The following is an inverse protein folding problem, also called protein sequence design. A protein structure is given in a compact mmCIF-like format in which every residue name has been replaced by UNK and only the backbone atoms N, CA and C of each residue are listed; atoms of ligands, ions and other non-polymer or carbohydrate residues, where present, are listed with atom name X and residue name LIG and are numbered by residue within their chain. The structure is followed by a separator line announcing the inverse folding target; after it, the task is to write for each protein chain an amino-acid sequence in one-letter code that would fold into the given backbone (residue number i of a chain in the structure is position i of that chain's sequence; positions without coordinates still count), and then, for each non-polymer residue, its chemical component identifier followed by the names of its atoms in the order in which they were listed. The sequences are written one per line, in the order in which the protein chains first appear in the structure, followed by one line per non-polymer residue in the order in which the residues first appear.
data_IF_048481375593
#
_entry.id   IF_048481375593
#
_cell.length_a   1.000
_cell.length_b   1.000
_cell.length_c   1.000
_cell.angle_alpha   90.00
_cell.angle_beta   90.00
_cell.angle_gamma   90.00
#
_symmetry.space_group_name_H-M   'P 1'
#
loop_
_entity.id
_entity.type
_entity.pdbx_description
1 polymer ?
#
# COMPACT_ATOMS: atom_id res chain seq x y z
N UNK A 1 9.52 -40.08 -57.67
CA UNK A 1 10.09 -39.27 -56.29
C UNK A 1 8.88 -38.74 -55.90
N UNK A 2 8.03 -39.71 -54.95
CA UNK A 2 7.20 -38.58 -54.43
C UNK A 2 7.12 -37.90 -53.22
N UNK A 3 6.73 -36.62 -53.25
CA UNK A 3 7.12 -35.97 -51.80
C UNK A 3 5.48 -35.85 -51.47
N UNK A 4 5.99 -36.50 -50.16
CA UNK A 4 4.57 -36.88 -49.25
C UNK A 4 4.42 -35.49 -48.58
N UNK A 5 3.37 -35.08 -48.56
CA UNK A 5 2.73 -33.11 -48.32
C UNK A 5 2.36 -34.05 -46.71
N UNK A 6 3.17 -33.26 -45.85
CA UNK A 6 2.86 -33.58 -44.41
C UNK A 6 2.14 -32.34 -44.01
N UNK A 7 0.70 -32.83 -43.45
CA UNK A 7 -0.42 -31.69 -43.46
C UNK A 7 -0.08 -31.61 -41.86
N UNK A 8 0.37 -30.37 -41.41
CA UNK A 8 0.80 -29.71 -39.82
C UNK A 8 -0.84 -29.76 -39.34
N UNK A 9 -1.06 -30.58 -38.12
CA UNK A 9 -2.64 -30.25 -37.62
C UNK A 9 -3.03 -28.73 -37.04
N UNK A 10 -3.61 -28.41 -38.12
CA UNK A 10 -4.40 -27.05 -37.76
C UNK A 10 -5.33 -26.92 -36.32
N UNK A 11 -4.44 -27.06 -35.08
CA UNK A 11 -5.52 -27.13 -34.19
C UNK A 11 -5.54 -26.17 -33.01
N UNK A 12 -5.55 -24.79 -33.49
CA UNK A 12 -5.26 -23.76 -33.01
C UNK A 12 -6.88 -23.93 -32.00
N UNK A 13 -7.12 -23.99 -30.80
CA UNK A 13 -7.84 -24.16 -29.69
C UNK A 13 -9.10 -22.70 -30.39
N UNK A 14 -10.46 -23.19 -30.08
CA UNK A 14 -11.02 -21.83 -30.89
C UNK A 14 -11.09 -20.94 -29.66
N UNK A 15 -10.99 -19.63 -30.43
CA UNK A 15 -10.75 -18.24 -29.42
C UNK A 15 -11.88 -17.99 -28.73
N UNK A 16 -11.66 -18.80 -27.18
CA UNK A 16 -12.61 -18.15 -26.21
C UNK A 16 -13.33 -16.72 -26.26
N UNK A 17 -14.77 -17.49 -26.46
CA UNK A 17 -15.35 -15.65 -25.91
C UNK A 17 -14.52 -14.66 -25.03
N UNK A 18 -14.72 -13.88 -25.19
CA UNK A 18 -14.55 -12.87 -24.16
C UNK A 18 -15.43 -12.60 -23.61
N UNK A 19 -16.17 -13.68 -23.51
CA UNK A 19 -17.50 -13.28 -21.85
C UNK A 19 -17.06 -14.46 -21.13
N UNK A 20 -15.96 -14.13 -19.94
CA UNK A 20 -15.48 -15.11 -18.97
C UNK A 20 -16.42 -14.26 -17.67
N UNK A 21 -17.14 -14.72 -17.33
CA UNK A 21 -17.60 -14.57 -15.82
C UNK A 21 -17.25 -14.28 -15.27
N UNK A 22 -17.22 -13.56 -13.81
CA UNK A 22 -16.34 -12.91 -12.51
C UNK A 22 -15.44 -14.33 -12.34
N UNK A 23 -15.97 -15.24 -12.41
CA UNK A 23 -15.08 -16.74 -12.26
C UNK A 23 -14.17 -16.65 -13.10
N UNK A 24 -13.83 -16.61 -14.34
CA UNK A 24 -12.82 -16.45 -14.64
C UNK A 24 -11.66 -15.35 -14.42
N UNK A 25 -12.44 -14.19 -14.22
CA UNK A 25 -11.81 -12.83 -13.87
C UNK A 25 -11.19 -13.39 -12.62
N UNK A 26 -11.33 -14.08 -11.46
CA UNK A 26 -11.13 -14.51 -10.36
C UNK A 26 -10.13 -15.21 -10.26
N UNK A 27 -9.84 -16.70 -11.34
CA UNK A 27 -8.81 -17.32 -11.83
C UNK A 27 -7.56 -16.94 -12.39
N UNK A 28 -7.92 -15.43 -13.56
CA UNK A 28 -6.97 -14.70 -14.05
C UNK A 28 -6.26 -14.15 -12.60
N UNK A 29 -6.81 -13.84 -12.31
CA UNK A 29 -6.09 -12.84 -11.04
C UNK A 29 -5.89 -13.46 -10.31
N UNK A 30 -5.52 -14.72 -9.31
CA UNK A 30 -5.08 -15.76 -8.68
C UNK A 30 -3.75 -16.11 -9.36
N UNK A 31 -4.49 -16.34 -11.24
CA UNK A 31 -2.63 -16.75 -11.37
C UNK A 31 -1.74 -16.04 -11.67
N UNK A 32 -2.12 -14.36 -11.75
CA UNK A 32 -1.35 -13.42 -11.72
C UNK A 32 -0.53 -12.61 -10.75
N UNK A 33 -1.42 -13.52 -9.55
CA UNK A 33 -0.87 -12.62 -8.09
C UNK A 33 0.14 -14.05 -7.77
N UNK A 34 -0.42 -15.24 -7.85
CA UNK A 34 1.06 -16.32 -8.05
C UNK A 34 2.16 -15.67 -8.65
N UNK A 35 1.81 -15.50 -10.09
CA UNK A 35 3.31 -15.59 -10.90
C UNK A 35 3.75 -14.21 -10.05
N UNK A 36 3.45 -13.43 -10.00
CA UNK A 36 4.06 -11.63 -9.64
C UNK A 36 4.48 -12.26 -8.10
N UNK A 37 4.35 -13.29 -6.92
CA UNK A 37 4.34 -13.90 -5.82
C UNK A 37 5.55 -14.51 -6.01
N UNK A 38 5.79 -15.65 -6.75
CA UNK A 38 6.91 -16.46 -7.32
C UNK A 38 8.26 -15.33 -7.87
N UNK A 39 7.98 -14.26 -8.43
CA UNK A 39 8.60 -13.39 -8.57
C UNK A 39 9.26 -12.83 -7.49
N UNK A 40 8.67 -12.64 -6.70
CA UNK A 40 9.24 -11.78 -5.74
C UNK A 40 9.83 -12.99 -4.71
N UNK A 41 9.73 -14.37 -4.53
CA UNK A 41 10.42 -15.48 -4.15
C UNK A 41 12.19 -15.45 -4.55
N UNK A 42 11.78 -14.93 -5.98
CA UNK A 42 13.33 -15.45 -6.91
C UNK A 42 14.04 -13.95 -6.40
N UNK A 43 13.95 -12.98 -5.62
CA UNK A 43 14.80 -11.75 -5.44
C UNK A 43 14.24 -11.47 -3.95
N UNK A 44 14.74 -12.22 -3.12
CA UNK A 44 14.49 -11.73 -1.56
C UNK A 44 15.54 -10.64 -1.10
N UNK A 45 15.89 -10.08 -1.98
CA UNK A 45 16.79 -8.87 -1.52
C UNK A 45 15.71 -7.56 -1.67
N UNK A 46 15.04 -7.88 -2.60
CA UNK A 46 13.55 -6.50 -2.55
C UNK A 46 12.93 -6.56 -1.17
N UNK A 47 12.70 -7.88 -0.60
CA UNK A 47 11.94 -7.83 0.49
C UNK A 47 12.93 -7.27 1.16
N UNK A 48 13.82 -7.47 1.68
CA UNK A 48 15.12 -7.12 2.80
C UNK A 48 15.21 -5.54 2.76
N UNK A 49 15.37 -5.13 1.48
CA UNK A 49 15.52 -3.68 1.33
C UNK A 49 14.10 -3.01 1.60
N UNK A 50 13.29 -3.54 1.45
CA UNK A 50 12.29 -2.89 1.66
C UNK A 50 11.73 -2.29 3.33
N UNK A 51 12.89 -3.48 4.14
CA UNK A 51 12.17 -3.12 5.50
C UNK A 51 13.35 -2.43 6.36
N UNK A 52 14.64 -2.14 5.39
CA UNK A 52 15.97 -1.22 5.85
C UNK A 52 15.90 0.31 5.99
N UNK A 53 14.94 0.89 4.78
CA UNK A 53 14.45 2.11 5.10
C UNK A 53 13.65 2.36 6.44
N UNK A 54 12.45 1.95 6.48
CA UNK A 54 11.45 1.61 8.02
C UNK A 54 12.30 1.28 9.11
N UNK A 55 13.66 0.35 9.56
CA UNK A 55 13.95 -0.03 10.35
C UNK A 55 14.77 0.87 10.47
N UNK A 56 15.45 1.62 10.21
CA UNK A 56 16.19 3.04 9.90
C UNK A 56 15.53 4.33 10.71
N UNK A 57 14.32 4.01 10.14
CA UNK A 57 13.57 5.27 10.44
C UNK A 57 13.03 4.78 11.63
N UNK A 58 12.75 3.94 12.70
CA UNK A 58 12.45 3.24 13.46
C UNK A 58 13.80 3.84 14.64
N UNK A 59 14.92 3.14 14.44
CA UNK A 59 16.10 3.42 15.42
C UNK A 59 16.37 4.87 14.99
N UNK A 60 16.32 6.12 14.07
CA UNK A 60 16.15 7.10 13.86
C UNK A 60 15.54 7.74 14.94
N UNK A 61 14.33 7.50 14.59
CA UNK A 61 13.39 8.78 15.69
C UNK A 61 13.43 8.01 17.10
N UNK A 62 13.73 6.41 17.16
CA UNK A 62 13.80 6.13 18.62
C UNK A 62 14.96 6.59 19.71
N UNK A 63 16.29 6.62 18.90
CA UNK A 63 17.02 6.82 19.83
C UNK A 63 17.74 8.36 19.61
N UNK A 64 17.57 8.84 18.56
CA UNK A 64 17.64 10.54 18.17
C UNK A 64 17.08 11.21 18.41
N UNK A 65 15.69 11.05 18.24
CA UNK A 65 14.65 12.21 18.93
C UNK A 65 13.73 11.45 19.65
N UNK A 66 13.38 10.25 20.07
CA UNK A 66 12.80 9.72 21.09
C UNK A 66 13.50 10.60 22.66
N UNK A 67 14.40 11.05 22.92
CA UNK A 67 14.69 11.77 24.16
C UNK A 67 14.09 13.37 23.89
N UNK A 68 14.03 13.71 22.74
CA UNK A 68 13.45 15.43 22.70
C UNK A 68 11.83 15.15 22.90
N UNK A 69 11.28 14.54 21.64
CA UNK A 69 9.51 13.91 21.71
C UNK A 69 8.82 12.86 23.05
N UNK A 70 8.65 14.26 23.72
CA UNK A 70 7.68 13.53 25.16
C UNK A 70 6.10 13.20 25.05
N UNK A 71 5.51 11.77 25.06
CA UNK A 71 4.77 11.76 24.90
C UNK A 71 3.77 11.46 26.20
N UNK A 72 2.89 12.50 26.44
CA UNK A 72 1.98 12.14 28.07
C UNK A 72 1.91 10.78 28.60
N UNK A 73 2.05 10.27 29.50
CA UNK A 73 1.51 9.00 29.78
C UNK A 73 1.82 7.85 29.00
N UNK A 74 2.91 7.78 28.17
CA UNK A 74 3.39 6.73 26.92
C UNK A 74 4.51 7.08 26.47
N UNK A 75 5.16 5.49 26.51
CA UNK A 75 6.57 5.49 25.69
C UNK A 75 6.33 5.71 24.20
N UNK A 76 7.55 7.13 23.38
CA UNK A 76 7.42 7.60 22.48
C UNK A 76 7.64 6.23 21.45
N UNK A 77 7.83 4.95 21.37
CA UNK A 77 7.75 3.95 20.36
C UNK A 77 6.12 3.51 20.51
N UNK A 78 5.19 3.09 21.46
CA UNK A 78 4.03 3.00 20.74
C UNK A 78 3.57 4.14 20.32
N UNK A 79 4.21 5.43 20.61
CA UNK A 79 3.01 6.50 19.39
C UNK A 79 4.07 6.40 18.30
N UNK A 80 5.12 6.00 17.75
CA UNK A 80 5.71 5.73 16.77
C UNK A 80 5.42 4.70 15.98
N UNK A 81 5.48 4.02 16.39
CA UNK A 81 5.39 2.36 15.00
C UNK A 81 3.69 2.54 14.28
N UNK A 82 2.65 2.81 14.87
CA UNK A 82 1.51 3.35 13.98
C UNK A 82 1.88 4.13 12.82
N UNK A 83 2.78 5.27 13.27
CA UNK A 83 3.58 5.80 12.12
C UNK A 83 4.00 5.89 10.83
N UNK A 84 5.26 4.56 11.34
CA UNK A 84 6.17 3.91 10.60
C UNK A 84 5.37 3.13 9.74
N UNK A 85 4.37 2.08 10.52
CA UNK A 85 3.37 1.12 9.95
C UNK A 85 3.09 1.85 8.48
N UNK A 86 2.13 2.78 8.42
CA UNK A 86 1.39 3.44 7.73
C UNK A 86 2.42 4.21 6.46
N UNK A 87 3.41 4.77 7.23
CA UNK A 87 4.64 5.30 6.15
C UNK A 87 5.33 4.05 5.09
N UNK A 88 5.14 2.77 5.76
CA UNK A 88 5.97 1.80 5.28
C UNK A 88 4.89 1.18 3.87
N UNK A 89 3.46 1.35 4.32
CA UNK A 89 2.14 1.13 3.46
C UNK A 89 2.46 1.77 2.34
N UNK A 90 2.31 3.62 2.39
CA UNK A 90 2.36 4.38 1.68
C UNK A 90 2.92 4.54 0.94
N UNK A 91 5.01 4.48 1.26
CA UNK A 91 5.94 4.58 0.14
C UNK A 91 5.81 3.02 -0.49
N UNK A 92 5.28 2.13 0.17
CA UNK A 92 5.05 0.51 -0.50
C UNK A 92 3.70 0.56 -2.07
N UNK A 93 3.34 1.38 -1.52
CA UNK A 93 1.86 1.47 -3.04
C UNK A 93 2.57 2.32 -4.18
N UNK A 94 4.15 3.11 -4.06
CA UNK A 94 4.78 3.37 -5.26
C UNK A 94 5.09 2.08 -5.60
N UNK A 95 5.39 1.46 -5.50
CA UNK A 95 6.13 0.28 -5.87
C UNK A 95 5.00 -0.76 -7.17
N UNK A 96 3.35 -0.17 -6.68
CA UNK A 96 2.68 -0.83 -7.67
C UNK A 96 2.63 -0.08 -9.22
N UNK A 97 2.82 1.51 -9.03
CA UNK A 97 2.90 2.03 -10.28
C UNK A 97 4.49 2.16 -10.99
N UNK A 98 5.61 2.04 -10.35
CA UNK A 98 6.68 1.52 -10.96
C UNK A 98 6.59 0.00 -11.16
N UNK A 99 6.10 -0.70 -11.07
CA UNK A 99 6.26 -2.40 -11.53
C UNK A 99 5.12 -2.28 -12.72
N UNK A 100 4.13 -1.43 -12.89
CA UNK A 100 2.90 -1.48 -13.91
C UNK A 100 3.88 -0.38 -15.21
N UNK A 101 4.36 0.42 -15.07
CA UNK A 101 5.74 1.01 -15.77
C UNK A 101 6.92 0.34 -16.21
N UNK A 102 7.05 -0.42 -15.32
CA UNK A 102 8.55 -2.01 -16.06
C UNK A 102 7.39 -2.93 -16.52
N UNK A 103 6.50 -3.39 -16.56
CA UNK A 103 5.64 -4.28 -17.33
C UNK A 103 5.51 -3.85 -18.49
N UNK A 104 4.83 -2.35 -18.76
CA UNK A 104 4.81 -1.46 -20.03
C UNK A 104 5.90 -1.24 -20.90
N UNK A 105 7.33 -0.56 -20.09
CA UNK A 105 8.45 -0.95 -20.91
C UNK A 105 9.11 -2.14 -21.54
N UNK A 106 8.55 -3.14 -20.71
CA UNK A 106 9.11 -4.33 -21.37
C UNK A 106 8.34 -4.77 -22.37
N UNK A 107 7.14 -4.44 -22.76
CA UNK A 107 6.04 -4.97 -23.75
C UNK A 107 4.94 -5.80 -23.10
N UNK A 108 5.24 -6.21 -21.86
CA UNK A 108 4.59 -7.30 -21.31
C UNK A 108 2.95 -7.51 -21.19
N UNK A 109 2.76 -6.32 -21.01
CA UNK A 109 1.50 -5.68 -21.23
C UNK A 109 0.50 -5.62 -22.85
N UNK A 110 1.54 -5.72 -23.51
CA UNK A 110 0.99 -6.56 -24.81
C UNK A 110 1.17 -7.89 -25.39
N UNK A 111 1.74 -8.44 -24.94
CA UNK A 111 1.64 -9.50 -24.05
C UNK A 111 0.77 -10.26 -24.13
N UNK A 112 0.39 -9.65 -22.81
CA UNK A 112 -0.90 -10.02 -22.38
C UNK A 112 -2.07 -9.89 -22.55
N UNK A 113 -2.39 -8.90 -23.54
CA UNK A 113 -3.29 -8.82 -24.32
C UNK A 113 -3.37 -9.99 -25.72
N UNK A 114 -2.63 -10.50 -25.66
CA UNK A 114 -2.91 -11.38 -26.80
C UNK A 114 -3.27 -12.52 -26.64
N UNK A 115 -3.29 -12.66 -25.22
CA UNK A 115 -3.77 -13.80 -24.06
C UNK A 115 -5.31 -13.54 -23.70
N UNK A 116 -6.12 -14.41 -23.86
CA UNK A 116 -7.78 -14.41 -23.20
C UNK A 116 -7.64 -14.54 -21.88
N UNK A 117 -7.74 -13.30 -21.45
CA UNK A 117 -7.57 -12.62 -20.19
C UNK A 117 -8.40 -11.54 -19.51
N UNK A 118 -9.06 -11.54 -18.80
CA UNK A 118 -9.88 -10.03 -18.25
C UNK A 118 -8.77 -9.02 -18.27
N UNK A 119 -8.93 -8.17 -19.35
CA UNK A 119 -7.85 -6.90 -19.20
C UNK A 119 -7.83 -6.10 -16.84
N UNK A 120 -8.85 -6.34 -16.44
CA UNK A 120 -8.71 -5.94 -14.92
C UNK A 120 -8.01 -6.94 -14.01
N UNK A 121 -7.52 -8.42 -14.68
CA UNK A 121 -6.90 -9.17 -13.92
C UNK A 121 -5.65 -8.71 -13.97
N UNK A 122 -4.94 -8.15 -14.58
CA UNK A 122 -3.74 -7.56 -14.23
C UNK A 122 -3.51 -6.52 -13.58
N UNK A 123 -4.64 -5.61 -13.64
CA UNK A 123 -3.94 -4.52 -13.10
C UNK A 123 -4.62 -5.24 -11.24
N UNK A 124 -5.62 -5.86 -10.90
CA UNK A 124 -5.83 -6.50 -9.67
C UNK A 124 -4.91 -7.74 -9.17
N UNK A 125 -4.33 -8.38 -10.22
CA UNK A 125 -3.69 -9.22 -9.92
C UNK A 125 -2.08 -8.67 -9.38
N UNK A 126 -1.49 -7.45 -9.62
CA UNK A 126 -1.14 -6.84 -9.26
C UNK A 126 -1.19 -5.79 -7.74
N UNK A 127 -1.79 -5.52 -7.75
CA UNK A 127 -2.06 -4.84 -6.61
C UNK A 127 -2.75 -5.83 -5.50
N UNK A 128 -3.04 -7.17 -5.52
CA UNK A 128 -3.27 -7.61 -4.91
C UNK A 128 -1.78 -8.69 -4.13
N UNK A 129 -0.68 -8.83 -5.30
CA UNK A 129 0.34 -9.11 -5.08
C UNK A 129 1.28 -8.36 -4.39
N UNK A 130 0.63 -6.91 -4.32
CA UNK A 130 1.57 -6.12 -3.25
C UNK A 130 1.10 -5.60 -2.03
N UNK A 131 -0.21 -6.20 -2.27
CA UNK A 131 -1.11 -6.39 -0.56
C UNK A 131 -0.42 -7.34 0.37
N UNK A 132 -0.19 -8.57 -0.48
CA UNK A 132 0.68 -9.63 0.32
C UNK A 132 1.97 -9.37 0.15
N UNK A 133 2.66 -8.44 -0.10
CA UNK A 133 3.73 -8.16 0.23
C UNK A 133 3.92 -7.06 1.13
N UNK A 134 2.91 -6.25 1.68
CA UNK A 134 2.46 -4.95 2.27
C UNK A 134 2.33 -5.99 3.92
N UNK A 135 1.12 -7.00 3.79
CA UNK A 135 0.89 -7.92 4.96
C UNK A 135 2.07 -8.64 5.45
N UNK A 136 2.99 -9.41 4.36
CA UNK A 136 4.38 -9.83 5.27
C UNK A 136 5.41 -8.29 5.75
N UNK A 137 5.41 -7.56 4.84
CA UNK A 137 6.54 -6.17 5.61
C UNK A 137 5.48 -5.85 7.47
N UNK A 138 4.51 -5.90 6.99
CA UNK A 138 3.70 -5.14 7.94
C UNK A 138 4.21 -6.02 9.67
N UNK A 139 3.72 -7.57 9.15
CA UNK A 139 3.80 -8.53 10.04
C UNK A 139 5.51 -8.74 10.43
N UNK A 140 6.69 -8.42 9.31
CA UNK A 140 8.16 -7.82 10.04
C UNK A 140 7.76 -6.78 10.76
N UNK A 141 7.53 -5.73 10.21
CA UNK A 141 7.43 -4.90 11.25
C UNK A 141 7.18 -4.35 12.49
N UNK A 142 5.69 -5.49 12.71
CA UNK A 142 5.39 -5.48 14.09
C UNK A 142 6.01 -6.52 15.22
N UNK A 143 7.06 -7.30 14.18
CA UNK A 143 7.89 -8.48 15.35
C UNK A 143 9.07 -7.13 15.95
N UNK A 144 10.08 -6.19 15.00
CA UNK A 144 10.99 -5.73 15.15
C UNK A 144 10.31 -4.58 16.22
N UNK A 145 9.38 -3.71 15.85
CA UNK A 145 8.49 -2.89 17.20
C UNK A 145 8.59 -3.63 18.35
N UNK A 146 8.16 -5.32 18.54
CA UNK A 146 7.98 -5.52 20.20
C UNK A 146 9.77 -5.59 20.37
N UNK A 147 10.64 -5.85 19.52
CA UNK A 147 12.06 -5.62 19.93
C UNK A 147 12.46 -4.59 20.29
N UNK A 148 12.17 -3.31 19.82
CA UNK A 148 12.15 -2.72 20.40
C UNK A 148 11.26 -1.48 21.47
N UNK A 149 10.81 -2.68 22.14
CA UNK A 149 10.14 -2.57 22.90
C UNK A 149 8.18 -2.00 22.94
N UNK A 150 7.81 -1.18 21.76
CA UNK A 150 6.27 -1.69 21.18
C UNK A 150 5.19 -2.32 22.11
N UNK A 151 4.69 -1.88 22.24
CA UNK A 151 3.55 -2.36 23.33
C UNK A 151 2.08 -2.27 22.64
N UNK A 152 1.14 -3.33 22.93
CA UNK A 152 -0.36 -3.55 22.18
C UNK A 152 -1.10 -3.62 23.52
N UNK A 153 -1.81 -2.01 23.28
CA UNK A 153 -2.58 -2.24 24.59
C UNK A 153 -4.16 -2.45 24.81
N UNK A 154 -4.46 -2.66 23.25
CA UNK A 154 -5.67 -3.09 23.17
C UNK A 154 -6.11 -4.61 22.50
N UNK A 155 -5.24 -4.98 22.95
CA UNK A 155 -5.50 -6.86 22.46
C UNK A 155 -4.93 -6.71 20.76
N UNK A 156 -4.75 -8.44 20.48
CA UNK A 156 -4.38 -8.50 19.26
C UNK A 156 -5.53 -8.29 18.25
N UNK A 157 -7.07 -8.58 18.59
CA UNK A 157 -7.82 -8.72 17.57
C UNK A 157 -8.09 -7.00 16.98
N UNK A 158 -7.99 -6.13 17.71
CA UNK A 158 -7.50 -4.52 17.55
C UNK A 158 -6.49 -4.65 16.34
N UNK A 159 -4.69 -4.67 16.99
CA UNK A 159 -4.42 -4.98 16.19
C UNK A 159 -4.80 -5.21 14.55
N UNK A 160 -5.07 -6.60 14.67
CA UNK A 160 -5.70 -6.85 13.50
C UNK A 160 -6.25 -6.46 12.58
N UNK A 161 -7.37 -5.14 13.50
CA UNK A 161 -8.53 -4.07 12.65
C UNK A 161 -7.62 -3.25 12.37
N UNK A 162 -6.89 -2.59 12.87
CA UNK A 162 -5.65 -1.66 12.46
C UNK A 162 -4.89 -2.22 11.33
N UNK A 163 -4.21 -3.03 11.27
CA UNK A 163 -3.88 -3.37 10.23
C UNK A 163 -4.32 -3.90 9.01
N UNK A 164 -5.50 -4.45 8.79
CA UNK A 164 -6.39 -4.66 7.96
C UNK A 164 -6.86 -2.80 7.22
N UNK A 165 -7.24 -2.17 8.33
CA UNK A 165 -7.87 -0.82 8.02
C UNK A 165 -6.76 -0.01 6.95
N UNK A 166 -5.09 -0.12 7.43
CA UNK A 166 -3.82 0.34 6.99
C UNK A 166 -3.97 -0.15 5.61
N UNK A 167 -4.06 -1.53 5.26
CA UNK A 167 -3.67 -2.31 3.98
C UNK A 167 -5.07 -2.09 3.25
N UNK A 168 -6.16 -1.82 3.48
CA UNK A 168 -6.92 -1.20 2.96
C UNK A 168 -6.85 0.23 2.07
N UNK A 169 -6.11 1.02 3.24
CA UNK A 169 -5.66 2.52 2.84
C UNK A 169 -4.61 2.42 1.75
N UNK A 170 -3.53 1.47 1.99
CA UNK A 170 -2.13 1.04 1.29
C UNK A 170 -3.10 0.82 -0.92
N UNK A 171 -3.74 -0.58 -0.59
CA UNK A 171 -4.53 -0.81 -1.30
C UNK A 171 -4.90 0.58 -2.41
N UNK A 172 -5.79 1.33 -1.54
CA UNK A 172 -6.62 2.59 -2.42
C UNK A 172 -5.15 3.64 -3.20
N UNK A 173 -4.46 3.58 -2.26
CA UNK A 173 -3.39 4.53 -3.05
C UNK A 173 -2.68 3.82 -4.14
N UNK A 174 -2.46 2.55 -4.08
CA UNK A 174 -1.93 1.51 -5.46
C UNK A 174 -2.59 2.15 -6.64
N UNK A 175 -4.11 2.19 -5.96
CA UNK A 175 -4.70 2.78 -7.72
C UNK A 175 -3.79 4.05 -8.30
N UNK A 176 -3.86 5.09 -6.97
CA UNK A 176 -3.25 6.23 -7.33
C UNK A 176 -1.93 5.79 -8.51
N UNK A 177 -0.82 5.20 -8.05
CA UNK A 177 0.40 4.82 -8.55
C UNK A 177 -0.15 4.28 -9.33
N UNK A 178 -0.39 2.95 -9.85
CA UNK A 178 -1.18 2.15 -10.93
C UNK A 178 -1.25 3.47 -12.14
N UNK A 179 -2.25 4.64 -12.28
CA UNK A 179 -2.52 5.40 -12.90
C UNK A 179 -1.31 6.29 -13.02
N UNK A 180 -0.40 7.02 -12.47
CA UNK A 180 0.65 7.44 -12.50
C UNK A 180 1.74 6.24 -13.43
N UNK A 181 2.00 5.38 -13.00
CA UNK A 181 2.64 4.22 -13.58
C UNK A 181 2.30 4.09 -14.99
N UNK A 182 1.20 3.52 -15.45
CA UNK A 182 0.47 3.70 -16.65
C UNK A 182 0.62 4.86 -17.24
N UNK A 183 0.64 6.06 -16.97
CA UNK A 183 0.57 7.37 -17.43
C UNK A 183 2.42 7.74 -18.07
N UNK A 184 3.03 7.54 -17.06
CA UNK A 184 4.86 7.67 -17.83
C UNK A 184 5.39 6.75 -18.05
N UNK A 185 4.85 5.69 -17.88
CA UNK A 185 5.58 4.65 -18.83
C UNK A 185 6.95 3.85 -18.26
N UNK A 186 7.65 4.67 -17.99
CA UNK A 186 9.10 4.96 -17.53
C UNK A 186 9.20 4.73 -16.14
N UNK A 187 9.75 3.28 -15.19
CA UNK A 187 10.43 3.16 -13.96
C UNK A 187 10.46 4.34 -12.94
N UNK A 188 11.61 5.08 -13.59
CA UNK A 188 12.16 6.31 -12.78
C UNK A 188 11.16 7.51 -12.52
N UNK A 189 10.65 7.35 -14.13
CA UNK A 189 10.04 8.77 -14.22
C UNK A 189 8.73 8.40 -12.94
N UNK A 190 8.14 7.33 -12.63
CA UNK A 190 7.05 7.19 -12.20
C UNK A 190 8.01 7.07 -10.02
N UNK A 191 9.00 6.89 -10.02
CA UNK A 191 9.56 6.98 -8.45
C UNK A 191 9.48 8.32 -8.76
N UNK A 192 10.33 9.01 -9.38
CA UNK A 192 10.76 10.23 -9.37
C UNK A 192 9.19 11.42 -8.97
N UNK A 193 8.28 11.06 -9.47
CA UNK A 193 6.86 11.88 -9.76
C UNK A 193 6.80 11.45 -8.21
N UNK A 194 6.22 10.45 -7.87
CA UNK A 194 5.98 9.46 -6.38
C UNK A 194 6.51 10.46 -5.32
N UNK A 195 7.56 10.46 -5.39
CA UNK A 195 8.34 10.52 -3.91
C UNK A 195 8.03 12.36 -3.65
N UNK A 196 7.97 13.53 -4.43
CA UNK A 196 7.56 14.80 -4.10
C UNK A 196 6.06 14.95 -3.41
N UNK A 197 5.47 13.78 -4.07
CA UNK A 197 3.79 13.89 -3.36
C UNK A 197 4.13 13.13 -2.17
N UNK A 198 4.40 12.05 -2.11
CA UNK A 198 4.16 10.79 -1.01
C UNK A 198 5.13 11.51 0.55
N UNK A 199 6.59 12.39 -0.14
CA UNK A 199 6.99 12.70 1.41
C UNK A 199 6.26 13.81 1.78
N UNK A 200 5.86 14.72 1.69
CA UNK A 200 5.12 15.50 2.25
C UNK A 200 3.55 15.35 2.66
N UNK A 201 3.05 14.66 2.20
CA UNK A 201 1.95 14.08 2.73
C UNK A 201 2.11 13.06 4.39
N UNK A 202 3.57 12.31 3.87
CA UNK A 202 3.89 11.35 5.30
C UNK A 202 4.31 12.50 6.46
N UNK A 203 5.59 13.16 6.10
CA UNK A 203 6.35 13.94 6.81
C UNK A 203 5.18 15.14 7.66
N UNK A 204 4.21 15.69 6.98
CA UNK A 204 3.01 16.79 6.86
C UNK A 204 2.36 15.90 8.11
N UNK A 205 2.15 14.92 8.45
CA UNK A 205 1.46 13.87 8.81
C UNK A 205 1.60 13.97 10.38
N UNK A 206 0.76 13.12 11.27
CA UNK A 206 1.07 12.50 12.48
C UNK A 206 1.70 11.64 12.87
N UNK A 207 2.43 11.35 11.28
CA UNK A 207 3.29 9.96 11.42
C UNK A 207 4.55 9.63 12.45
N UNK A 208 5.09 10.76 12.85
CA UNK A 208 6.28 10.95 13.47
C UNK A 208 6.46 12.00 14.82
N UNK A 209 5.65 12.65 14.49
CA UNK A 209 5.63 14.46 15.57
C UNK A 209 3.83 14.26 16.15
N UNK A 210 3.39 14.38 17.00
CA UNK A 210 2.56 15.02 17.30
C UNK A 210 1.95 16.40 16.45
N UNK A 211 0.59 16.26 15.94
CA UNK A 211 0.48 16.98 15.53
C UNK A 211 -0.16 18.23 16.25
N UNK A 212 -0.17 18.59 17.57
CA UNK A 212 -0.34 19.61 18.49
C UNK A 212 0.91 20.45 18.06
N UNK A 213 2.27 20.14 18.04
CA UNK A 213 3.88 20.39 18.21
C UNK A 213 3.74 21.10 16.78
N UNK A 214 3.07 20.85 15.57
CA UNK A 214 3.51 21.77 14.29
C UNK A 214 2.92 23.55 14.56
N UNK A 215 3.47 23.93 13.66
CA UNK A 215 2.83 25.28 13.08
C UNK A 215 1.75 25.42 13.24
N UNK A 216 1.13 26.61 13.78
CA UNK A 216 -0.31 26.75 13.53
C UNK A 216 -0.66 26.06 11.91
N UNK A 217 -0.26 27.04 10.99
CA UNK A 217 -0.90 26.73 9.63
C UNK A 217 -0.80 25.41 9.11
N UNK A 218 0.02 24.61 9.78
CA UNK A 218 0.24 23.40 9.16
C UNK A 218 -0.57 22.64 9.97
N UNK A 219 -1.02 22.64 11.24
CA UNK A 219 -2.32 21.55 11.65
C UNK A 219 -3.23 21.36 11.51
N UNK A 220 -4.06 22.17 10.55
CA UNK A 220 -5.65 21.98 9.46
C UNK A 220 -5.00 20.97 8.67
N UNK A 221 -3.91 20.86 8.06
CA UNK A 221 -3.90 20.10 6.75
C UNK A 221 -3.44 18.80 7.72
N UNK A 222 -2.38 18.80 8.08
CA UNK A 222 -2.35 17.40 9.19
C UNK A 222 -3.09 16.78 9.97
N UNK A 223 -3.82 17.24 10.14
CA UNK A 223 -5.43 17.16 11.21
C UNK A 223 -5.68 16.33 9.87
N UNK A 224 -6.41 16.44 9.02
CA UNK A 224 -7.72 16.59 8.19
C UNK A 224 -7.13 15.37 6.85
N UNK A 225 -6.13 15.51 6.55
CA UNK A 225 -5.07 14.65 5.61
C UNK A 225 -5.46 12.89 5.26
N UNK A 226 -6.20 12.56 4.87
CA UNK A 226 -6.27 11.00 4.48
C UNK A 226 -4.93 10.29 5.75
N UNK A 227 -3.71 10.29 5.22
CA UNK A 227 -2.55 9.56 6.20
C UNK A 227 -2.67 9.65 7.60
N UNK A 228 -2.96 10.86 7.92
CA UNK A 228 -3.24 11.14 9.30
C UNK A 228 -4.71 10.19 10.11
N UNK A 229 -5.29 10.30 9.31
CA UNK A 229 -6.47 9.99 9.81
C UNK A 229 -6.33 8.65 9.83
N UNK A 230 -5.77 7.87 9.07
CA UNK A 230 -5.52 6.55 8.86
C UNK A 230 -4.13 5.87 10.22
N UNK A 231 -3.34 6.77 10.43
CA UNK A 231 -2.12 7.02 11.46
C UNK A 231 -3.48 7.22 12.97
N UNK A 232 -4.02 7.84 12.68
CA UNK A 232 -5.01 8.37 14.17
C UNK A 232 -6.04 7.32 14.81
N UNK A 233 -6.14 6.50 13.57
CA UNK A 233 -7.33 5.29 13.43
C UNK A 233 -6.62 4.23 14.55
N UNK A 234 -5.58 4.11 13.44
CA UNK A 234 -4.89 2.99 14.03
C UNK A 234 -4.08 2.94 15.34
N UNK A 235 -3.96 4.31 15.55
CA UNK A 235 -3.25 4.26 16.93
C UNK A 235 -4.40 4.36 17.96
N UNK A 236 -5.50 4.91 17.69
CA UNK A 236 -6.81 4.31 18.62
C UNK A 236 -6.70 2.93 18.77
N UNK A 237 -6.70 2.40 17.62
CA UNK A 237 -6.81 1.02 17.66
C UNK A 237 -5.89 -0.50 18.49
N UNK A 238 -4.68 0.19 18.71
CA UNK A 238 -3.45 -0.10 19.30
C UNK A 238 -3.46 -0.11 20.63
N UNK A 239 -3.34 1.43 20.88
CA UNK A 239 -3.33 1.95 22.09
C UNK A 239 -4.30 1.56 23.43
N UNK A 240 -5.78 1.72 22.30
CA UNK A 240 -7.34 1.54 23.43
C UNK A 240 -7.62 2.73 24.20
N UNK A 241 -7.74 2.63 25.53
CA UNK A 241 -7.82 3.14 26.68
C UNK A 241 -6.42 3.39 27.57
N UNK A 242 -5.21 2.96 27.07
CA UNK A 242 -3.69 3.31 27.63
C UNK A 242 -3.87 5.30 27.57
N UNK A 243 -4.17 5.38 26.67
CA UNK A 243 -4.54 6.99 26.55
C UNK A 243 -5.76 7.63 27.33
N UNK A 244 -6.14 8.63 27.89
CA UNK A 244 -7.05 9.62 28.06
C UNK A 244 -7.54 9.97 27.07
N UNK A 245 -8.95 10.22 26.78
CA UNK A 245 -9.54 10.79 25.97
C UNK A 245 -8.51 12.73 26.07
N UNK A 246 -8.57 13.14 27.07
CA UNK A 246 -7.62 14.36 27.10
C UNK A 246 -6.21 14.11 26.54
N UNK A 247 -5.70 13.31 26.59
CA UNK A 247 -4.23 12.80 26.36
C UNK A 247 -4.33 12.78 24.60
N UNK A 248 -4.96 11.84 24.00
CA UNK A 248 -5.58 11.83 22.48
C UNK A 248 -5.69 13.43 21.99
N UNK A 249 -6.69 14.10 22.62
CA UNK A 249 -6.67 15.57 22.37
C UNK A 249 -5.57 16.67 21.93
N UNK A 250 -4.50 15.82 23.01
CA UNK A 250 -3.20 17.05 22.97
C UNK A 250 -2.12 16.64 22.16
N UNK A 251 -2.66 15.05 21.24
CA UNK A 251 -1.80 14.48 20.20
C UNK A 251 -1.97 15.13 19.39
N UNK A 252 -3.28 15.60 18.87
CA UNK A 252 -4.43 15.89 17.94
C UNK A 252 -5.09 15.00 16.86
N UNK A 253 -5.37 13.98 18.18
CA UNK A 253 -6.43 12.92 17.41
C UNK A 253 -7.80 13.06 18.22
N UNK A 254 -8.65 13.44 17.50
CA UNK A 254 -10.11 13.72 17.90
C UNK A 254 -10.35 12.71 16.95
N UNK A 255 -12.14 12.68 18.40
CA UNK A 255 -12.84 11.44 17.75
C UNK A 255 -12.66 10.50 18.40
N UNK A 256 -14.20 9.62 18.40
CA UNK A 256 -13.68 8.10 18.70
C UNK A 256 -13.11 7.29 17.72
N UNK A 257 -12.73 6.05 18.20
CA UNK A 257 -11.93 5.09 17.27
C UNK A 257 -12.90 4.54 16.48
N UNK A 258 -14.00 4.37 16.06
CA UNK A 258 -14.93 4.06 14.94
C UNK A 258 -14.98 4.79 13.79
N UNK A 259 -15.38 6.42 14.74
CA UNK A 259 -15.24 7.58 13.60
C UNK A 259 -14.02 7.68 13.09
N UNK A 260 -13.02 7.44 13.37
CA UNK A 260 -11.71 7.91 12.62
C UNK A 260 -11.62 6.28 11.54
N UNK A 261 -11.56 5.14 12.03
CA UNK A 261 -11.69 3.89 11.04
C UNK A 261 -12.51 4.43 10.08
N UNK A 262 -14.08 4.85 10.22
CA UNK A 262 -14.78 4.68 8.88
C UNK A 262 -14.22 6.14 8.03
N UNK A 263 -13.82 7.08 8.91
CA UNK A 263 -13.21 8.17 7.65
C UNK A 263 -12.03 7.40 7.17
N UNK A 264 -11.22 7.03 7.64
CA UNK A 264 -10.28 6.06 6.77
C UNK A 264 -10.97 5.35 5.82
N UNK A 265 -11.93 4.31 5.90
CA UNK A 265 -12.42 3.73 5.29
C UNK A 265 -12.73 4.40 4.06
N UNK A 266 -13.46 5.45 3.89
CA UNK A 266 -14.30 6.20 3.30
C UNK A 266 -13.44 6.95 1.93
N UNK A 267 -12.21 7.54 2.69
CA UNK A 267 -10.89 8.17 1.85
C UNK A 267 -10.41 6.81 0.80
N UNK A 268 -10.30 5.58 1.46
CA UNK A 268 -9.92 4.50 1.07
C UNK A 268 -10.92 4.36 -0.16
N UNK A 269 -12.11 4.15 -0.14
CA UNK A 269 -12.69 3.90 -1.18
C UNK A 269 -13.62 5.16 -1.99
N UNK A 270 -13.27 6.34 -1.68
CA UNK A 270 -13.56 7.50 -2.45
C UNK A 270 -12.07 7.61 -3.25
N UNK A 271 -10.62 7.47 -3.11
CA UNK A 271 -9.61 7.11 -3.89
C UNK A 271 -9.66 5.85 -4.57
N UNK A 272 -10.27 4.89 -4.14
CA UNK A 272 -10.56 3.73 -5.36
C UNK A 272 -11.31 3.90 -6.54
N UNK A 273 -12.87 4.44 -5.87
CA UNK A 273 -13.66 5.04 -6.64
C UNK A 273 -13.59 5.92 -7.81
N UNK A 274 -12.46 6.95 -7.19
CA UNK A 274 -12.00 7.36 -8.86
C UNK A 274 -10.70 7.49 -9.23
N UNK A 275 -9.43 6.84 -8.61
CA UNK A 275 -8.54 6.33 -9.47
C UNK A 275 -8.74 4.83 -9.99
N UNK A 276 -9.13 3.95 -9.52
CA UNK A 276 -9.55 2.46 -10.12
C UNK A 276 -10.55 2.65 -11.65
N UNK A 277 -11.12 2.95 -12.38
CA UNK A 277 -11.46 3.52 -13.28
C UNK A 277 -10.51 4.30 -14.58
N UNK A 278 -10.00 5.23 -13.62
CA UNK A 278 -9.47 6.26 -14.74
C UNK A 278 -8.01 4.91 -14.79
N UNK A 279 -7.48 4.21 -14.03
CA UNK A 279 -5.95 3.03 -13.97
C UNK A 279 -6.55 2.18 -15.17
N UNK A 280 -7.90 1.96 -15.18
CA UNK A 280 -8.30 0.84 -16.00
C UNK A 280 -8.77 1.33 -17.63
N UNK A 281 -9.14 2.70 -17.17
CA UNK A 281 -9.39 3.24 -18.68
C UNK A 281 -8.36 3.40 -18.80
N UNK A 282 -7.30 4.23 -18.51
CA UNK A 282 -6.02 4.46 -19.24
C UNK A 282 -4.91 3.09 -19.75
N UNK A 283 -5.55 1.78 -18.71
CA UNK A 283 -4.51 0.46 -19.42
C UNK A 283 -5.41 0.13 -20.77
N UNK A 284 -6.81 0.42 -20.70
CA UNK A 284 -7.24 0.10 -21.74
C UNK A 284 -6.59 0.98 -23.12
N UNK A 285 -6.10 2.21 -23.00
CA UNK A 285 -5.84 3.30 -24.33
C UNK A 285 -4.09 2.97 -24.38
N UNK A 286 -3.30 2.40 -23.31
CA UNK A 286 -1.75 2.09 -23.93
C UNK A 286 -1.61 0.53 -24.37
N UNK A 287 -1.46 1.14 -25.78
CA UNK A 287 -1.20 0.05 -26.53
C UNK A 287 -2.04 0.05 -27.98
#
# INVERSE_FOLDING_TARGET
MSITTVSAPSVLPPAGSADGGIGWAIKDTIAMTGRNLTAMRRVPQVLVFSLVQPVIFVFMFRYVFGGAIKIPGQDYVDYLMPGIFAQTIVFGAIGTGVGLAEDLSKGLIERFRSLPMARSAVLVGRSASDLLRNVFVVVLMVLVGFLIGFRIHAGVPRLILGVLVMLAFGFALSWIFALVGLTLGNAEATQAAAFPVMAPLVFASSAFVPVGTMPGWLQPFARNQPVSITIAAIRKLVLGDALSPLQYAQLGINGSTWSLVLKSLAWSAGIVAIFAPLAVARYRRVG
#
